data_IF_773548266139
#
_entry.id   IF_773548266139
#
_cell.length_a   1.000
_cell.length_b   1.000
_cell.length_c   1.000
_cell.angle_alpha   90.00
_cell.angle_beta   90.00
_cell.angle_gamma   90.00
#
_symmetry.space_group_name_H-M   'P 1'
#
loop_
_entity.id
_entity.type
_entity.pdbx_description
1 polymer ?
#
# COMPACT_ATOMS: atom_id res chain seq x y z
N UNK A 1 -29.81 47.53 -45.89
CA UNK A 1 -29.40 47.60 -45.00
C UNK A 1 -27.90 47.37 -44.65
N UNK A 2 -27.24 48.56 -44.08
CA UNK A 2 -25.81 48.56 -43.17
C UNK A 2 -25.09 47.33 -43.27
N UNK A 3 -23.67 47.69 -43.59
CA UNK A 3 -22.82 48.78 -44.20
C UNK A 3 -21.50 47.85 -43.77
N UNK A 4 -20.34 47.80 -44.57
CA UNK A 4 -18.71 48.07 -44.74
C UNK A 4 -17.95 47.15 -43.94
N UNK A 5 -16.88 46.02 -44.22
CA UNK A 5 -15.62 46.29 -45.05
C UNK A 5 -14.48 47.32 -44.06
N UNK A 6 -13.61 46.30 -44.13
CA UNK A 6 -12.31 46.37 -43.92
C UNK A 6 -11.13 47.60 -43.68
N UNK A 7 -9.86 46.97 -42.81
CA UNK A 7 -8.71 47.45 -43.22
C UNK A 7 -7.40 47.01 -42.63
N UNK A 8 -6.44 46.73 -42.82
CA UNK A 8 -5.32 46.04 -42.49
C UNK A 8 -4.29 47.10 -41.94
N UNK A 9 -3.17 46.94 -41.19
CA UNK A 9 -1.93 46.85 -41.32
C UNK A 9 -1.14 48.21 -40.53
N UNK A 10 0.09 47.95 -39.73
CA UNK A 10 1.66 48.60 -39.31
C UNK A 10 1.63 49.22 -38.11
N UNK A 11 2.05 49.24 -37.07
CA UNK A 11 3.35 49.29 -36.95
C UNK A 11 4.13 50.31 -36.97
N UNK A 12 5.05 51.01 -35.96
CA UNK A 12 6.28 51.65 -35.04
C UNK A 12 5.91 52.64 -34.42
N UNK A 13 7.19 52.09 -32.98
CA UNK A 13 7.66 53.30 -32.36
C UNK A 13 6.99 54.10 -31.58
N UNK A 14 7.34 53.91 -29.85
CA UNK A 14 7.89 55.43 -29.17
C UNK A 14 8.77 54.19 -27.95
N UNK A 15 10.80 54.83 -28.43
CA UNK A 15 11.12 54.06 -27.27
C UNK A 15 10.91 55.02 -26.22
N UNK A 16 10.80 54.72 -24.95
CA UNK A 16 10.91 55.57 -23.73
C UNK A 16 12.72 54.53 -22.95
N UNK A 17 14.02 55.09 -22.48
CA UNK A 17 15.01 54.55 -21.99
C UNK A 17 14.62 53.47 -21.09
N UNK A 18 15.73 53.27 -20.32
CA UNK A 18 16.23 51.78 -19.55
C UNK A 18 15.99 52.28 -18.55
N UNK A 19 15.67 51.35 -17.39
CA UNK A 19 16.12 51.22 -15.82
C UNK A 19 16.80 49.44 -16.21
N UNK A 20 18.27 49.00 -15.91
CA UNK A 20 18.74 48.05 -15.87
C UNK A 20 18.79 47.97 -14.40
N UNK A 21 18.04 47.00 -13.55
CA UNK A 21 17.95 46.29 -12.22
C UNK A 21 19.09 45.37 -12.21
N UNK A 22 20.04 45.35 -12.34
CA UNK A 22 20.52 43.65 -11.30
C UNK A 22 20.26 43.20 -10.18
N UNK A 23 19.20 42.13 -10.37
CA UNK A 23 19.18 41.54 -8.94
C UNK A 23 19.42 40.23 -9.27
N UNK A 24 20.80 39.80 -8.73
CA UNK A 24 20.91 38.34 -8.19
C UNK A 24 19.59 37.29 -8.75
N UNK A 25 19.56 36.39 -9.80
CA UNK A 25 18.89 35.41 -10.19
C UNK A 25 19.04 34.58 -8.65
N UNK A 26 18.47 34.74 -7.66
CA UNK A 26 18.38 33.34 -6.39
C UNK A 26 17.49 32.20 -6.94
N UNK A 27 18.85 31.22 -7.66
CA UNK A 27 18.41 29.77 -8.28
C UNK A 27 17.87 29.41 -7.02
N UNK A 28 16.48 29.73 -6.56
CA UNK A 28 15.41 28.62 -5.71
C UNK A 28 15.85 27.61 -5.95
N UNK A 29 16.66 26.89 -5.21
CA UNK A 29 17.01 25.66 -4.66
C UNK A 29 15.07 25.20 -4.70
N UNK A 30 15.13 24.95 -6.22
CA UNK A 30 13.88 24.23 -6.11
C UNK A 30 14.11 22.58 -4.79
N UNK A 31 13.88 22.79 -3.55
CA UNK A 31 13.76 21.74 -2.75
C UNK A 31 13.01 20.58 -3.48
N UNK A 32 13.86 19.46 -3.85
CA UNK A 32 13.63 18.26 -4.36
C UNK A 32 12.44 17.65 -3.00
N UNK A 33 10.72 18.20 -3.38
CA UNK A 33 10.55 17.26 -2.71
C UNK A 33 10.53 15.68 -2.33
N UNK A 34 10.98 15.09 -1.38
CA UNK A 34 11.09 13.70 -0.77
C UNK A 34 10.51 13.05 -1.94
N UNK A 35 11.06 12.66 -3.26
CA UNK A 35 10.83 11.58 -3.58
C UNK A 35 10.98 10.43 -2.72
N UNK A 36 9.33 10.08 -2.17
CA UNK A 36 9.03 9.20 -1.32
C UNK A 36 9.40 8.13 -2.41
N UNK A 37 10.29 7.13 -2.48
CA UNK A 37 10.76 6.12 -2.79
C UNK A 37 9.60 4.97 -2.17
N UNK A 38 8.80 4.22 -2.89
CA UNK A 38 7.82 3.59 -2.35
C UNK A 38 8.07 2.41 -1.28
N UNK A 39 7.58 3.00 0.19
CA UNK A 39 8.35 2.02 0.92
C UNK A 39 7.93 0.81 0.83
N UNK A 40 8.65 -0.15 0.71
CA UNK A 40 8.72 -1.77 -0.19
C UNK A 40 7.90 -2.34 1.18
N UNK A 41 6.65 -2.68 0.89
CA UNK A 41 5.52 -3.16 2.37
C UNK A 41 6.61 -4.11 2.69
N UNK A 42 7.02 -4.34 3.82
CA UNK A 42 7.46 -5.66 4.49
C UNK A 42 6.47 -5.99 5.42
N UNK A 43 5.41 -7.96 5.56
CA UNK A 43 4.76 -7.65 6.66
C UNK A 43 5.62 -8.77 7.80
N UNK A 44 6.74 -8.89 7.34
CA UNK A 44 7.77 -9.93 8.79
C UNK A 44 7.36 -9.46 9.55
N UNK A 45 7.04 -10.40 10.42
CA UNK A 45 6.40 -10.06 11.79
C UNK A 45 5.54 -11.05 12.76
N UNK A 46 5.43 -10.97 13.84
CA UNK A 46 4.23 -11.45 14.54
C UNK A 46 3.25 -11.14 14.91
N UNK A 47 2.02 -11.21 14.07
CA UNK A 47 0.69 -10.38 14.14
C UNK A 47 -0.40 -11.09 15.01
N UNK A 48 -1.38 -10.08 15.44
CA UNK A 48 -2.55 -10.67 16.11
C UNK A 48 -3.91 -10.65 15.30
N UNK A 49 -4.65 -11.95 14.97
CA UNK A 49 -6.11 -11.50 14.62
C UNK A 49 -7.13 -11.24 15.85
N UNK A 50 -7.76 -10.83 14.81
CA UNK A 50 -9.20 -10.74 15.48
C UNK A 50 -9.93 -11.84 15.95
N UNK A 51 -9.34 -13.15 15.17
CA UNK A 51 -10.15 -14.65 15.89
C UNK A 51 -9.62 -15.33 17.13
N UNK A 52 -8.23 -14.01 17.80
CA UNK A 52 -7.74 -14.86 19.04
C UNK A 52 -6.63 -15.74 18.75
N UNK A 53 -6.33 -15.51 17.37
CA UNK A 53 -4.71 -16.22 16.41
C UNK A 53 -3.97 -15.26 16.92
N UNK A 54 -2.67 -15.98 17.45
CA UNK A 54 -1.21 -15.28 16.70
C UNK A 54 -0.65 -15.94 15.40
N UNK A 55 0.07 -15.06 14.80
CA UNK A 55 0.77 -15.49 13.30
C UNK A 55 1.94 -15.05 13.24
N UNK A 56 2.75 -15.91 12.79
CA UNK A 56 3.93 -15.47 12.52
C UNK A 56 4.05 -15.52 10.75
N UNK A 57 4.50 -14.62 10.57
CA UNK A 57 4.48 -13.82 8.55
C UNK A 57 5.94 -13.67 8.28
N UNK A 58 6.39 -14.27 7.39
CA UNK A 58 7.41 -14.03 6.78
C UNK A 58 7.21 -13.94 5.53
N UNK A 59 7.92 -13.16 4.86
CA UNK A 59 7.92 -12.42 3.55
C UNK A 59 10.06 -12.29 3.18
N UNK A 60 9.30 -13.25 2.21
CA UNK A 60 10.74 -13.75 1.04
C UNK A 60 10.49 -12.85 -0.13
N UNK A 61 11.06 -11.73 -0.60
CA UNK A 61 10.69 -11.07 -2.02
C UNK A 61 9.02 -10.92 -2.16
N UNK A 62 8.39 -11.33 -3.09
CA UNK A 62 7.12 -11.47 -2.91
C UNK A 62 5.84 -12.12 -2.56
N UNK A 63 6.59 -13.51 -1.86
CA UNK A 63 6.07 -14.36 -1.30
C UNK A 63 6.14 -14.60 0.15
N UNK A 64 4.90 -14.82 0.48
CA UNK A 64 4.40 -14.13 1.98
C UNK A 64 4.13 -15.87 2.33
N UNK A 65 4.56 -16.06 3.79
CA UNK A 65 4.37 -17.25 4.45
C UNK A 65 3.53 -17.05 5.83
N UNK A 66 3.12 -17.64 6.04
CA UNK A 66 2.65 -17.91 7.62
C UNK A 66 2.22 -18.87 8.59
N UNK A 67 2.68 -19.19 9.94
CA UNK A 67 1.83 -19.88 10.41
C UNK A 67 0.92 -19.05 11.70
N UNK A 68 -0.73 -19.77 11.46
CA UNK A 68 -1.02 -19.29 12.55
C UNK A 68 -1.30 -20.45 13.68
N UNK A 69 -1.99 -19.37 15.01
CA UNK A 69 -1.94 -20.70 16.01
C UNK A 69 -3.18 -20.15 16.58
N UNK A 70 -4.31 -20.88 16.92
CA UNK A 70 -5.62 -20.51 17.46
C UNK A 70 -5.34 -19.82 19.24
N UNK A 71 -5.92 -19.36 20.28
CA UNK A 71 -5.92 -19.55 22.03
C UNK A 71 -4.42 -18.70 21.75
N UNK A 72 -4.15 -17.56 21.14
CA UNK A 72 -3.25 -16.81 21.67
C UNK A 72 -1.30 -17.10 21.28
N UNK A 73 -1.58 -18.11 20.08
CA UNK A 73 -0.38 -18.77 19.94
C UNK A 73 -0.29 -20.41 20.68
N UNK A 74 -1.56 -20.78 21.03
CA UNK A 74 -0.85 -22.49 21.88
C UNK A 74 -1.63 -23.33 20.32
N UNK A 75 -2.30 -23.10 19.71
CA UNK A 75 -2.58 -23.82 18.31
C UNK A 75 -3.76 -25.02 19.10
N UNK A 76 -4.24 -25.32 19.70
CA UNK A 76 -4.79 -26.54 20.22
C UNK A 76 -6.34 -26.48 19.53
N UNK A 77 -7.15 -25.15 19.30
CA UNK A 77 -8.35 -25.60 18.47
C UNK A 77 -8.23 -25.66 16.89
N UNK A 78 -7.16 -24.93 16.27
CA UNK A 78 -6.74 -24.82 15.10
C UNK A 78 -5.20 -24.47 14.76
N UNK A 79 -4.48 -24.83 14.19
CA UNK A 79 -3.13 -24.09 13.51
C UNK A 79 -2.96 -24.26 12.31
N UNK A 80 -2.74 -23.28 11.45
CA UNK A 80 -2.62 -22.98 10.05
C UNK A 80 -1.06 -22.57 9.29
N UNK A 81 -0.95 -22.93 8.01
CA UNK A 81 -0.29 -22.34 7.33
C UNK A 81 -0.56 -21.93 6.73
N UNK A 82 0.25 -20.84 5.53
CA UNK A 82 -0.54 -19.95 4.30
C UNK A 82 0.99 -20.12 3.43
N UNK A 83 0.97 -19.79 2.19
CA UNK A 83 1.58 -19.13 1.26
C UNK A 83 0.52 -18.64 0.32
N UNK A 84 1.35 -17.16 -0.43
CA UNK A 84 0.68 -16.59 -1.17
C UNK A 84 1.78 -15.51 -1.96
N UNK A 85 1.59 -14.99 -2.76
CA UNK A 85 2.00 -13.51 -3.08
C UNK A 85 1.35 -12.41 -3.42
N UNK A 86 2.56 -11.25 -2.26
CA UNK A 86 2.35 -9.52 -2.23
C UNK A 86 3.06 -9.09 -3.70
N UNK A 87 1.49 -8.59 -3.98
CA UNK A 87 1.71 -7.51 -5.29
C UNK A 87 1.21 -5.89 -4.97
N UNK A 88 1.83 -5.41 -4.65
CA UNK A 88 1.83 -3.67 -4.46
C UNK A 88 1.08 -4.17 -2.73
N UNK A 89 -0.09 -3.83 -2.43
CA UNK A 89 -0.46 -4.36 -1.61
C UNK A 89 -1.47 -4.65 -1.19
N UNK A 90 -2.03 -6.04 -1.88
CA UNK A 90 -2.76 -6.97 -1.99
C UNK A 90 -1.63 -8.32 -2.10
N UNK A 91 -1.92 -9.17 -0.68
CA UNK A 91 -1.53 -11.02 -1.21
C UNK A 91 -2.68 -11.62 -0.93
N UNK A 92 -2.66 -12.88 -2.00
CA UNK A 92 -3.64 -13.71 -2.18
C UNK A 92 -2.40 -15.00 -2.38
N UNK A 93 -3.06 -15.94 -1.60
CA UNK A 93 -2.68 -17.11 -1.56
C UNK A 93 -3.75 -18.21 -1.31
N UNK A 94 -3.12 -19.74 -0.68
CA UNK A 94 -3.33 -20.68 -0.29
C UNK A 94 -3.14 -21.02 1.37
N UNK A 95 -4.43 -21.57 2.22
CA UNK A 95 -3.73 -21.82 3.80
C UNK A 95 -5.06 -23.47 3.50
N UNK A 96 -4.08 -23.97 4.92
CA UNK A 96 -4.59 -24.75 5.29
C UNK A 96 -4.23 -25.40 6.67
N UNK A 97 -5.05 -25.87 7.53
CA UNK A 97 -5.20 -26.16 9.06
C UNK A 97 -4.22 -27.92 9.03
N UNK A 98 -3.07 -27.61 9.88
CA UNK A 98 -2.26 -28.69 10.05
C UNK A 98 -2.71 -29.19 11.52
N UNK A 99 -1.92 -30.41 11.61
CA UNK A 99 -2.29 -31.67 12.89
C UNK A 99 -1.58 -31.29 14.20
N UNK A 100 -2.00 -30.15 14.45
CA UNK A 100 -1.83 -29.23 16.02
C UNK A 100 -3.11 -29.48 16.89
N UNK A 101 -3.82 -28.22 15.85
CA UNK A 101 -5.20 -28.79 16.18
C UNK A 101 -6.54 -29.71 15.90
N UNK A 102 -7.51 -29.57 15.65
CA UNK A 102 -8.46 -30.46 15.77
C UNK A 102 -9.61 -30.09 14.09
N UNK A 103 -8.94 -28.78 13.74
CA UNK A 103 -9.76 -28.48 12.96
C UNK A 103 -8.85 -28.61 11.75
N UNK A 104 -9.09 -29.08 10.57
CA UNK A 104 -8.60 -29.33 9.24
C UNK A 104 -9.21 -29.21 7.97
N UNK A 105 -9.47 -27.84 7.71
CA UNK A 105 -9.94 -27.22 7.11
C UNK A 105 -8.79 -26.16 5.98
N UNK A 106 -9.12 -26.44 4.79
CA UNK A 106 -8.70 -25.19 3.52
C UNK A 106 -8.92 -24.49 2.72
N UNK A 107 -8.18 -23.84 2.18
CA UNK A 107 -8.65 -23.07 0.96
C UNK A 107 -8.42 -21.63 0.21
N UNK A 108 -9.13 -20.68 -0.32
CA UNK A 108 -8.21 -19.88 -0.91
C UNK A 108 -8.08 -18.47 0.61
N UNK A 109 -7.24 -17.45 0.41
CA UNK A 109 -7.09 -16.75 1.17
C UNK A 109 -6.42 -14.98 0.68
N UNK A 110 -7.28 -13.98 0.47
CA UNK A 110 -6.33 -12.56 -0.18
C UNK A 110 -6.67 -11.97 0.71
N UNK A 111 -5.78 -10.86 1.36
CA UNK A 111 -5.85 -9.39 2.51
C UNK A 111 -5.22 -8.44 1.40
N UNK A 112 -5.48 -6.96 1.95
CA UNK A 112 -5.18 -6.18 1.61
C UNK A 112 -4.01 -5.68 3.06
N UNK A 113 -2.87 -4.94 2.92
CA UNK A 113 -2.23 -4.32 3.83
C UNK A 113 -2.42 -2.73 3.96
N UNK A 114 -2.33 -2.32 4.88
CA UNK A 114 -2.68 -0.64 5.39
C UNK A 114 -1.75 -0.93 6.34
N UNK A 115 -1.25 0.69 6.13
CA UNK A 115 -0.40 1.45 7.14
C UNK A 115 -1.87 2.47 8.20
N UNK A 116 -1.22 2.25 9.34
CA UNK A 116 -2.83 3.18 10.59
C UNK A 116 -1.16 3.89 11.08
N UNK A 117 -1.96 4.90 11.97
CA UNK A 117 -1.08 6.10 12.73
C UNK A 117 -0.66 5.00 13.64
N UNK A 118 -0.96 4.01 14.42
CA UNK A 118 -0.38 3.12 15.46
C UNK A 118 0.47 1.91 14.94
N UNK A 119 0.67 1.75 13.29
CA UNK A 119 1.33 0.70 13.35
C UNK A 119 0.79 -0.65 11.79
N UNK A 120 0.21 -1.69 11.69
CA UNK A 120 -0.05 -1.99 9.86
C UNK A 120 -0.94 -2.76 10.36
N UNK A 121 -1.79 -2.85 9.73
CA UNK A 121 -3.12 -3.87 9.36
C UNK A 121 -3.27 -4.99 8.33
N UNK A 122 -3.38 -5.80 8.18
CA UNK A 122 -3.82 -6.80 7.38
C UNK A 122 -5.26 -6.80 7.38
N UNK A 123 -6.38 -6.75 6.38
CA UNK A 123 -7.50 -6.86 6.19
C UNK A 123 -7.93 -7.76 4.57
N UNK A 124 -8.57 -8.78 5.35
CA UNK A 124 -9.04 -9.63 4.20
C UNK A 124 -9.86 -9.12 3.34
N UNK A 125 -10.06 -9.61 2.01
CA UNK A 125 -10.73 -9.49 1.25
C UNK A 125 -11.08 -10.19 0.51
N UNK A 126 -11.06 -12.18 0.62
CA UNK A 126 -11.40 -12.64 0.05
C UNK A 126 -11.04 -14.27 0.80
N UNK A 127 -12.10 -15.12 1.03
CA UNK A 127 -11.53 -16.27 1.57
C UNK A 127 -12.54 -17.16 0.82
N UNK A 128 -12.55 -18.89 1.37
CA UNK A 128 -12.80 -19.64 0.89
C UNK A 128 -12.32 -21.07 2.35
N UNK A 129 -13.14 -22.04 2.60
CA UNK A 129 -12.93 -23.16 3.62
C UNK A 129 -13.06 -22.58 4.87
N UNK A 130 -13.72 -21.08 5.19
CA UNK A 130 -14.34 -21.01 6.55
C UNK A 130 -13.14 -20.38 7.34
N UNK A 131 -12.32 -19.73 6.66
CA UNK A 131 -11.09 -19.09 7.39
C UNK A 131 -11.11 -17.98 8.75
N UNK A 132 -11.32 -18.02 9.97
CA UNK A 132 -12.15 -17.26 10.93
C UNK A 132 -11.14 -15.48 10.96
N UNK A 133 -9.69 -15.76 11.03
CA UNK A 133 -9.30 -14.31 10.80
C UNK A 133 -9.81 -13.43 9.59
N UNK A 134 -10.41 -11.98 9.78
CA UNK A 134 -10.16 -10.81 9.07
C UNK A 134 -9.94 -9.71 9.20
N UNK A 135 -9.06 -9.01 10.34
CA UNK A 135 -8.03 -8.22 10.30
C UNK A 135 -6.89 -9.00 11.47
N UNK A 136 -6.05 -8.45 10.71
CA UNK A 136 -4.71 -8.69 11.97
C UNK A 136 -3.67 -7.12 12.57
N UNK A 137 -3.11 -7.19 13.06
CA UNK A 137 -2.65 -5.90 13.71
C UNK A 137 -1.22 -6.40 14.00
N UNK A 138 -0.30 -5.55 14.31
CA UNK A 138 0.68 -5.14 15.03
C UNK A 138 1.99 -3.75 14.82
#
# INVERSE_FOLDING_TARGET
>A
MKKFFSVCLAFALMLSVGLVASGNGVLAKEQAKPGIGTQAIDVTGVWRGNDGGLYYIRQVGNTVWWTGLSNNGVGTNWTNVFKGQLTGDKAAGTWADVPRGAVMSHGNLSFTVYYTATGMQLKRTAVSGGFGGSIWYR
#
